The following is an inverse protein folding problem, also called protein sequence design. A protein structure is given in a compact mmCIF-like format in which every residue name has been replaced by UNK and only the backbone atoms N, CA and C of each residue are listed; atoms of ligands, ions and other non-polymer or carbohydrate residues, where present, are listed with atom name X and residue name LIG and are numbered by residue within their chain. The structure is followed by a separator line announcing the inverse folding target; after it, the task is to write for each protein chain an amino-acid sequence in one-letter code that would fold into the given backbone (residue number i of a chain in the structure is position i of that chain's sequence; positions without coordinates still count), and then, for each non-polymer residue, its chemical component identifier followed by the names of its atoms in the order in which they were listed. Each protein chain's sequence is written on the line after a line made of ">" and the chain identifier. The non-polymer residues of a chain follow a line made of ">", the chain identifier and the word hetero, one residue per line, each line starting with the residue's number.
data_IF_664612487675
#
_entry.id   IF_664612487675
#
_cell.length_a   1.000
_cell.length_b   1.000
_cell.length_c   1.000
_cell.angle_alpha   90.00
_cell.angle_beta   90.00
_cell.angle_gamma   90.00
#
_symmetry.space_group_name_H-M   'P 1'
#
loop_
_entity.id
_entity.type
_entity.pdbx_description
1 polymer ?
#
# COMPACT_ATOMS: atom_id res chain seq x y z
N UNK A 1 -23.92 -68.31 45.27
CA UNK A 1 -22.67 -68.32 45.84
C UNK A 1 -21.76 -67.49 45.26
N UNK A 2 -21.84 -66.08 45.01
CA UNK A 2 -20.89 -65.13 44.09
C UNK A 2 -20.36 -64.12 44.71
N UNK A 3 -19.45 -64.23 44.78
CA UNK A 3 -18.72 -62.90 45.72
C UNK A 3 -17.63 -61.75 45.06
N UNK A 4 -18.16 -60.75 44.53
CA UNK A 4 -17.60 -59.47 43.67
C UNK A 4 -16.01 -59.48 44.41
N UNK A 5 -14.81 -59.01 43.67
CA UNK A 5 -13.70 -58.64 43.45
C UNK A 5 -13.53 -57.21 43.32
N UNK A 6 -13.31 -55.97 44.09
CA UNK A 6 -13.41 -55.18 44.30
C UNK A 6 -11.85 -54.45 43.63
N UNK A 7 -12.18 -53.66 42.41
CA UNK A 7 -11.11 -53.02 42.22
C UNK A 7 -10.88 -51.32 42.44
N UNK A 8 -10.28 -50.78 43.44
CA UNK A 8 -10.24 -49.30 43.63
C UNK A 8 -9.80 -48.75 42.48
N UNK A 9 -10.21 -47.95 41.58
CA UNK A 9 -10.01 -46.85 40.26
C UNK A 9 -9.13 -45.56 40.93
N UNK A 10 -7.71 -45.22 41.03
CA UNK A 10 -7.39 -44.22 41.29
C UNK A 10 -7.29 -42.57 40.15
N UNK A 11 -7.92 -41.57 39.97
CA UNK A 11 -8.60 -40.82 39.63
C UNK A 11 -7.77 -39.68 39.47
N UNK A 12 -6.87 -39.90 40.16
CA UNK A 12 -6.04 -38.43 40.36
C UNK A 12 -4.67 -38.05 39.27
N UNK A 13 -5.00 -38.08 37.81
CA UNK A 13 -3.78 -37.69 37.43
C UNK A 13 -4.59 -37.62 35.48
N UNK A 14 -5.36 -36.29 35.33
CA UNK A 14 -5.98 -35.96 34.12
C UNK A 14 -5.67 -34.45 34.42
N UNK A 15 -4.44 -33.83 34.27
CA UNK A 15 -4.18 -32.69 33.88
C UNK A 15 -4.40 -31.96 32.63
N UNK A 16 -5.90 -31.50 32.30
CA UNK A 16 -6.41 -31.29 31.20
C UNK A 16 -5.61 -29.79 30.69
N UNK A 17 -4.47 -29.76 30.67
CA UNK A 17 -3.71 -28.40 30.30
C UNK A 17 -4.46 -27.66 29.55
N UNK A 18 -4.74 -26.08 30.31
CA UNK A 18 -5.88 -25.30 29.54
C UNK A 18 -4.55 -24.96 28.39
N UNK A 19 -4.87 -24.63 27.42
CA UNK A 19 -4.56 -23.90 26.41
C UNK A 19 -4.85 -22.59 26.34
N UNK A 20 -4.26 -22.14 27.43
CA UNK A 20 -4.31 -20.37 27.34
C UNK A 20 -4.60 -19.46 26.13
N UNK A 21 -5.60 -18.83 25.81
CA UNK A 21 -6.24 -18.09 25.88
C UNK A 21 -5.22 -16.90 24.98
N UNK A 22 -3.91 -17.18 24.30
CA UNK A 22 -3.40 -15.95 24.15
C UNK A 22 -3.10 -15.49 22.67
N UNK A 23 -3.75 -15.91 21.75
CA UNK A 23 -4.00 -15.65 19.79
C UNK A 23 -4.54 -14.56 19.71
N UNK A 24 -5.65 -13.82 20.58
CA UNK A 24 -6.36 -12.73 20.44
C UNK A 24 -5.46 -11.45 19.88
N UNK A 25 -5.22 -10.75 21.25
CA UNK A 25 -4.29 -10.05 21.23
C UNK A 25 -3.01 -9.83 20.25
N UNK A 26 -2.47 -11.47 19.76
CA UNK A 26 -1.25 -10.83 18.89
C UNK A 26 -2.16 -10.01 17.77
N UNK A 27 -2.88 -11.26 16.93
CA UNK A 27 -3.99 -10.97 16.09
C UNK A 27 -4.06 -9.05 15.99
N UNK A 28 -4.85 -8.83 16.75
CA UNK A 28 -5.36 -7.85 16.51
C UNK A 28 -3.91 -6.35 16.98
N UNK A 29 -2.77 -6.82 17.18
CA UNK A 29 -1.63 -6.09 17.19
C UNK A 29 -0.72 -5.69 16.02
N UNK A 30 -1.16 -7.24 15.20
CA UNK A 30 -0.35 -7.50 14.02
C UNK A 30 -1.62 -6.52 13.13
N UNK A 31 -2.53 -7.00 13.04
CA UNK A 31 -3.23 -6.30 12.37
C UNK A 31 -3.43 -4.63 12.21
N UNK A 32 -3.39 -3.87 13.29
CA UNK A 32 -3.26 -2.47 13.62
C UNK A 32 -1.88 -2.04 12.92
N UNK A 33 -0.81 -3.08 13.44
CA UNK A 33 0.84 -2.91 12.79
C UNK A 33 0.52 -2.84 11.24
N UNK A 34 -0.08 -3.84 10.56
CA UNK A 34 -0.43 -4.08 8.88
C UNK A 34 -1.15 -2.69 8.71
N UNK A 35 -1.91 -2.18 9.39
CA UNK A 35 -2.65 -0.74 8.64
C UNK A 35 -2.08 0.42 8.92
N UNK A 36 -0.80 0.10 10.17
CA UNK A 36 -0.41 1.59 10.58
C UNK A 36 1.02 1.32 9.13
N UNK A 37 1.59 0.30 8.70
CA UNK A 37 2.45 -0.09 7.73
C UNK A 37 1.76 0.19 6.04
N UNK A 38 0.35 0.38 6.26
CA UNK A 38 -0.11 0.61 4.72
C UNK A 38 0.17 2.15 4.82
N UNK A 39 0.84 2.70 4.55
CA UNK A 39 1.10 4.65 4.38
C UNK A 39 0.74 4.57 2.69
N UNK A 40 -0.88 5.08 2.34
CA UNK A 40 -0.96 5.31 1.25
C UNK A 40 0.16 6.42 0.60
N UNK A 41 0.61 6.57 -0.37
CA UNK A 41 0.91 7.94 -0.83
C UNK A 41 -0.26 8.76 -1.69
N UNK A 42 -0.62 9.60 -0.87
CA UNK A 42 -1.64 11.13 -1.33
C UNK A 42 -1.12 11.89 -1.91
N UNK A 43 -1.95 11.86 -3.24
CA UNK A 43 -1.58 13.20 -3.92
C UNK A 43 -2.06 14.40 -3.60
N UNK A 44 -1.05 15.70 -3.81
CA UNK A 44 -1.72 16.62 -3.57
C UNK A 44 -2.26 17.54 -4.48
N UNK A 45 -3.52 18.07 -3.72
CA UNK A 45 -4.45 18.70 -4.68
C UNK A 45 -3.99 19.82 -4.99
N UNK A 46 -4.66 20.47 -6.09
CA UNK A 46 -4.44 21.79 -7.24
C UNK A 46 -4.79 22.42 -6.49
N UNK A 47 -4.61 23.68 -5.54
CA UNK A 47 -5.38 24.36 -4.89
C UNK A 47 -4.76 25.40 -5.50
N UNK A 48 -5.81 26.87 -5.71
CA UNK A 48 -5.73 27.82 -6.29
C UNK A 48 -4.67 28.86 -5.27
N UNK A 49 -4.03 29.93 -6.14
CA UNK A 49 -2.70 30.84 -5.23
C UNK A 49 -1.39 30.62 -5.12
N UNK A 50 -0.89 29.23 -5.75
CA UNK A 50 -0.09 28.54 -5.84
C UNK A 50 0.78 29.59 -7.00
N UNK A 51 2.07 30.30 -6.89
CA UNK A 51 2.92 30.91 -7.62
C UNK A 51 3.68 30.28 -8.43
N UNK A 52 4.40 29.95 -9.48
CA UNK A 52 4.98 29.35 -10.18
C UNK A 52 6.49 29.89 -10.07
N UNK A 53 7.57 29.19 -9.72
CA UNK A 53 8.87 29.38 -9.62
C UNK A 53 9.76 28.64 -10.71
N UNK A 54 10.20 29.55 -11.68
CA UNK A 54 11.10 28.93 -12.38
C UNK A 54 12.80 29.01 -12.40
N UNK A 55 13.37 27.98 -12.63
CA UNK A 55 13.34 26.88 -13.13
C UNK A 55 12.99 25.64 -12.40
N UNK A 56 12.59 25.44 -11.09
CA UNK A 56 12.20 24.75 -10.59
C UNK A 56 10.69 23.96 -11.13
N UNK A 57 9.75 24.59 -11.36
CA UNK A 57 8.81 24.14 -11.66
C UNK A 57 8.23 23.57 -13.37
N UNK A 58 9.91 24.05 -14.37
CA UNK A 58 10.14 22.91 -15.26
C UNK A 58 10.23 21.27 -15.38
N UNK A 59 10.44 21.24 -13.82
CA UNK A 59 11.01 19.71 -13.84
C UNK A 59 9.41 19.02 -13.00
N UNK A 60 9.52 17.42 -12.92
CA UNK A 60 8.42 16.68 -12.91
C UNK A 60 7.78 17.26 -11.07
N UNK A 61 6.42 17.06 -11.84
CA UNK A 61 5.79 17.03 -10.26
C UNK A 61 5.10 15.72 -9.58
N UNK A 62 6.13 14.79 -8.84
CA UNK A 62 5.70 13.47 -8.72
C UNK A 62 4.65 13.29 -7.14
N UNK A 63 4.32 14.98 -7.04
CA UNK A 63 3.48 15.01 -5.57
C UNK A 63 1.95 14.96 -6.06
N UNK A 64 1.39 15.41 -7.86
CA UNK A 64 0.54 15.05 -8.45
C UNK A 64 0.27 14.03 -8.92
N UNK A 65 -1.25 13.71 -8.82
CA UNK A 65 -1.50 12.40 -9.55
C UNK A 65 -1.69 12.52 -10.89
N UNK A 66 -1.48 13.32 -11.21
CA UNK A 66 -1.59 13.56 -13.37
C UNK A 66 -0.58 14.90 -13.41
N UNK A 67 0.21 14.27 -14.47
CA UNK A 67 1.44 15.36 -15.02
C UNK A 67 1.16 14.94 -16.64
N UNK A 68 1.11 16.44 -17.53
CA UNK A 68 0.99 16.06 -18.74
C UNK A 68 2.72 17.21 -19.21
N UNK A 69 2.99 16.28 -20.73
CA UNK A 69 4.40 17.35 -21.51
C UNK A 69 3.71 17.23 -22.46
N UNK A 70 3.26 18.41 -23.20
CA UNK A 70 2.92 18.34 -24.34
C UNK A 70 3.98 18.94 -25.45
N UNK A 71 4.06 18.67 -26.49
CA UNK A 71 5.03 19.10 -27.23
C UNK A 71 4.80 19.28 -29.06
N UNK A 72 4.63 20.57 -29.36
CA UNK A 72 4.09 20.41 -30.73
C UNK A 72 5.12 21.43 -31.74
N UNK A 73 5.13 21.05 -32.68
CA UNK A 73 5.86 22.19 -33.85
C UNK A 73 6.22 21.59 -35.07
N UNK A 74 6.58 22.31 -35.63
CA UNK A 74 7.36 22.07 -37.12
C UNK A 74 8.88 22.26 -37.60
N UNK A 75 8.61 21.13 -38.05
CA UNK A 75 10.12 21.00 -38.85
C UNK A 75 10.38 21.04 -39.98
N UNK A 76 11.61 21.53 -41.00
CA UNK A 76 11.91 21.79 -42.23
C UNK A 76 12.74 21.21 -42.90
N UNK A 77 13.36 20.67 -43.58
CA UNK A 77 14.31 19.77 -44.17
C UNK A 77 15.10 20.23 -45.03
N UNK A 78 16.44 19.96 -45.53
CA UNK A 78 17.19 20.52 -45.94
C UNK A 78 16.68 20.41 -47.53
N UNK A 79 15.47 20.20 -47.47
CA UNK A 79 15.13 20.44 -49.16
C UNK A 79 14.28 21.10 -49.42
N UNK A 80 13.77 21.50 -48.16
CA UNK A 80 12.53 23.32 -48.16
C UNK A 80 11.23 21.90 -47.39
N UNK A 81 11.20 21.10 -47.61
CA UNK A 81 9.64 20.19 -47.19
C UNK A 81 9.44 19.99 -45.73
N UNK A 82 8.52 20.74 -45.37
CA UNK A 82 7.79 21.30 -44.12
C UNK A 82 6.86 19.82 -43.62
N UNK A 83 7.57 19.59 -42.18
CA UNK A 83 6.30 18.28 -41.48
C UNK A 83 6.14 19.09 -39.97
N UNK A 84 4.98 18.82 -39.76
CA UNK A 84 4.27 18.73 -38.29
C UNK A 84 4.65 17.62 -37.32
N UNK A 85 5.26 18.02 -36.39
CA UNK A 85 5.32 16.86 -35.19
C UNK A 85 4.42 17.28 -33.84
N UNK A 86 4.03 16.38 -33.02
CA UNK A 86 3.46 16.44 -31.50
C UNK A 86 4.25 15.17 -30.92
N UNK A 87 4.37 15.29 -29.64
CA UNK A 87 4.96 14.41 -28.87
C UNK A 87 3.81 14.75 -27.01
N UNK A 88 3.85 13.79 -26.95
CA UNK A 88 2.92 13.83 -25.48
C UNK A 88 3.07 13.14 -24.49
N UNK A 89 3.22 13.32 -23.27
CA UNK A 89 3.39 12.38 -22.42
C UNK A 89 2.46 12.45 -21.21
N UNK A 90 1.97 11.11 -20.67
CA UNK A 90 0.75 11.65 -19.45
C UNK A 90 1.46 10.27 -18.36
N UNK A 91 1.37 10.79 -17.09
CA UNK A 91 1.39 10.36 -15.93
C UNK A 91 1.06 10.44 -15.21
#
# INVERSE_FOLDING_TARGET
>A
MVRVYNTTWNSSQISITRFGRLRRGAIITSLLASFLLASSFTYQAALPGRKLSFPQDHSSHSDFKTEWWYYTGHLETESGKSYGYQVTFFR
#
